data_IF_592009810800
#
_entry.id   IF_592009810800
#
_cell.length_a   1.000
_cell.length_b   1.000
_cell.length_c   1.000
_cell.angle_alpha   90.00
_cell.angle_beta   90.00
_cell.angle_gamma   90.00
#
_symmetry.space_group_name_H-M   'P 1'
#
loop_
_entity.id
_entity.type
_entity.pdbx_description
1 polymer ?
#
# COMPACT_ATOMS: atom_id res chain seq x y z
N UNK A 1 14.33 -7.52 -10.90
CA UNK A 1 13.26 -8.00 -9.89
C UNK A 1 13.85 -8.66 -8.55
N UNK A 2 14.10 -8.32 -6.98
CA UNK A 2 14.48 -9.21 -5.89
C UNK A 2 13.96 -10.06 -5.66
N UNK A 3 12.35 -9.97 -5.45
CA UNK A 3 11.67 -10.51 -4.60
C UNK A 3 10.17 -11.01 -5.21
N UNK A 4 10.20 -11.50 -6.70
CA UNK A 4 8.96 -11.60 -7.24
C UNK A 4 7.74 -13.19 -6.62
N UNK A 5 8.48 -13.58 -5.75
CA UNK A 5 7.51 -14.63 -5.00
C UNK A 5 6.32 -13.75 -3.85
N UNK A 6 7.36 -12.37 -3.04
CA UNK A 6 6.85 -11.66 -2.39
C UNK A 6 6.08 -11.08 -3.11
N UNK A 7 6.52 -10.31 -3.79
CA UNK A 7 5.10 -9.44 -4.72
C UNK A 7 3.49 -10.42 -5.00
N UNK A 8 3.94 -11.42 -5.31
CA UNK A 8 3.01 -12.19 -5.88
C UNK A 8 1.39 -12.70 -4.28
N UNK A 9 2.61 -12.74 -3.37
CA UNK A 9 2.06 -13.45 -2.10
C UNK A 9 0.84 -11.68 -1.46
N UNK A 10 1.49 -10.92 -1.80
CA UNK A 10 0.97 -9.75 -1.64
C UNK A 10 0.13 -9.37 -2.79
N UNK A 11 0.28 -9.90 -3.43
CA UNK A 11 -0.51 -9.22 -5.01
C UNK A 11 -0.25 -8.00 -5.65
N UNK A 12 0.92 -7.64 -5.62
CA UNK A 12 1.55 -6.17 -6.49
C UNK A 12 1.51 -6.63 -7.80
N UNK A 13 0.72 -6.14 -8.66
CA UNK A 13 0.22 -6.16 -10.36
C UNK A 13 1.11 -4.99 -11.25
N UNK A 14 1.03 -3.43 -10.32
CA UNK A 14 1.66 -2.46 -10.78
C UNK A 14 2.97 -1.85 -9.19
N UNK A 15 3.50 -0.63 -10.20
CA UNK A 15 4.48 0.31 -9.44
C UNK A 15 4.26 1.38 -9.52
N UNK A 16 4.39 2.04 -7.99
CA UNK A 16 4.54 1.78 -6.85
C UNK A 16 2.71 1.23 -6.82
N UNK A 17 2.80 0.69 -5.37
CA UNK A 17 2.22 -0.38 -4.75
C UNK A 17 2.41 0.23 -3.10
N UNK A 18 1.48 0.68 -2.29
CA UNK A 18 1.80 0.75 -1.14
C UNK A 18 0.36 0.49 0.22
N UNK A 19 1.21 -0.45 1.15
CA UNK A 19 0.23 -0.94 1.73
C UNK A 19 0.43 -0.43 2.97
N UNK A 20 -0.80 -0.80 4.21
CA UNK A 20 -0.66 -0.02 5.48
C UNK A 20 -1.17 -1.66 6.10
N UNK A 21 -0.24 -1.62 7.28
CA UNK A 21 -0.49 -2.83 8.01
C UNK A 21 -0.38 -2.85 9.55
N UNK A 22 -1.35 -3.20 10.00
CA UNK A 22 -1.47 -2.91 11.52
C UNK A 22 -2.00 -4.20 12.33
N UNK A 23 -0.78 -4.15 13.69
CA UNK A 23 -1.07 -5.61 14.05
C UNK A 23 -1.05 -6.82 13.17
N UNK A 24 -0.25 -7.13 12.16
CA UNK A 24 -0.19 -8.21 11.30
C UNK A 24 -1.13 -8.24 10.45
N UNK A 25 -2.46 -7.45 10.14
CA UNK A 25 -3.15 -7.18 9.57
C UNK A 25 -3.08 -6.08 7.97
N UNK A 26 -3.50 -6.01 6.77
CA UNK A 26 -2.93 -5.12 6.01
C UNK A 26 -4.58 -4.40 6.34
N UNK A 27 -4.43 -3.16 6.24
CA UNK A 27 -5.26 -2.23 6.96
C UNK A 27 -6.23 -1.34 5.71
N UNK A 28 -5.05 -0.93 4.78
CA UNK A 28 -4.80 -0.35 3.30
C UNK A 28 -4.17 -0.77 2.24
N UNK A 29 -4.59 -0.28 0.84
CA UNK A 29 -3.50 -0.22 -0.26
C UNK A 29 -3.95 1.09 -1.02
N UNK A 30 -2.96 1.31 -1.59
CA UNK A 30 -2.87 1.97 -2.98
C UNK A 30 -2.18 1.31 -4.06
N UNK A 31 -2.47 1.34 -5.30
CA UNK A 31 -1.92 0.87 -6.30
C UNK A 31 -1.86 1.68 -7.61
N UNK A 32 -0.11 2.39 -8.10
CA UNK A 32 -0.30 3.78 -8.54
C UNK A 32 0.26 4.82 -7.59
N UNK A 33 0.57 5.73 -7.99
CA UNK A 33 1.23 6.91 -7.62
C UNK A 33 -0.16 8.13 -7.47
N UNK A 34 0.11 8.52 -6.10
CA UNK A 34 -0.79 9.48 -5.87
C UNK A 34 -0.17 11.01 -5.88
N UNK A 35 -0.76 12.14 -6.47
CA UNK A 35 -0.38 13.49 -5.68
C UNK A 35 -0.12 13.57 -4.32
N UNK A 36 0.86 14.48 -3.91
CA UNK A 36 1.03 14.51 -2.41
C UNK A 36 -0.24 14.56 -1.46
N UNK A 37 -0.98 15.83 -1.89
CA UNK A 37 -2.71 16.00 -0.95
C UNK A 37 -3.12 14.98 -0.30
N UNK A 38 -3.49 14.04 -1.92
CA UNK A 38 -3.87 13.00 -1.92
C UNK A 38 -3.62 11.17 -1.31
N UNK A 39 -2.01 11.74 -1.25
CA UNK A 39 -1.73 10.50 -0.44
C UNK A 39 -1.23 10.63 1.05
N UNK A 40 -1.15 12.08 1.42
CA UNK A 40 -1.47 12.54 2.88
C UNK A 40 -2.73 12.46 3.55
N UNK A 41 -3.92 12.70 2.94
CA UNK A 41 -5.51 12.27 3.37
C UNK A 41 -5.50 10.52 3.43
N UNK A 42 -5.16 9.98 2.50
CA UNK A 42 -4.86 8.59 2.39
C UNK A 42 -4.77 8.03 3.68
N UNK A 43 -3.35 8.65 3.78
CA UNK A 43 -2.68 8.00 4.76
C UNK A 43 -3.00 8.26 6.47
N UNK A 44 -3.37 9.48 6.53
CA UNK A 44 -4.38 9.97 7.92
C UNK A 44 -5.78 9.01 7.77
N UNK A 45 -6.06 8.50 6.67
CA UNK A 45 -7.53 7.63 6.98
C UNK A 45 -7.07 6.49 7.68
N UNK A 46 -6.42 5.71 7.08
CA UNK A 46 -5.49 4.55 6.92
C UNK A 46 -5.44 4.48 8.50
N UNK A 47 -4.64 5.52 8.97
CA UNK A 47 -4.38 5.66 10.60
C UNK A 47 -5.13 5.25 11.56
N UNK A 48 -6.02 5.74 11.40
CA UNK A 48 -7.53 5.75 11.43
C UNK A 48 -8.16 5.06 12.20
N UNK A 49 -7.78 3.67 11.08
CA UNK A 49 -8.66 2.42 10.88
C UNK A 49 -7.82 1.07 11.93
#
# INVERSE_FOLDING_TARGET
EAQQQLATQFGIRSIPTIMVFKNGQRVDMINGALPKTQFDQWLNQALTK
#
